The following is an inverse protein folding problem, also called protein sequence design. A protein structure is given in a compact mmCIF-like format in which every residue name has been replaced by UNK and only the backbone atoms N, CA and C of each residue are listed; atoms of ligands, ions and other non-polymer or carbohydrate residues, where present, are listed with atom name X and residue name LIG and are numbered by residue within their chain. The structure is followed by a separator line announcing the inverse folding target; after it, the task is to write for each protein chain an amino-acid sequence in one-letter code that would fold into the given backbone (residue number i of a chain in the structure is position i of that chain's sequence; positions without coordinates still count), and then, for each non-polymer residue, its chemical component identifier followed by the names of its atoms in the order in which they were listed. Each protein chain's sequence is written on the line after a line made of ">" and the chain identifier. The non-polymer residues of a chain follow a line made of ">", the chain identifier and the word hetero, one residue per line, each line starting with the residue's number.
data_IF_763578348076
#
_entry.id   IF_763578348076
#
_cell.length_a   1.000
_cell.length_b   1.000
_cell.length_c   1.000
_cell.angle_alpha   90.00
_cell.angle_beta   90.00
_cell.angle_gamma   90.00
#
_symmetry.space_group_name_H-M   'P 1'
#
loop_
_entity.id
_entity.type
_entity.pdbx_description
1 polymer ?
#
# COMPACT_ATOMS: atom_id res chain seq x y z
N UNK A 1 16.23 7.72 1.19
CA UNK A 1 15.69 8.87 1.04
C UNK A 1 15.42 9.32 2.30
N UNK A 2 15.79 10.34 3.01
CA UNK A 2 15.99 11.21 4.18
C UNK A 2 14.37 11.81 4.48
N UNK A 3 13.28 11.17 5.20
CA UNK A 3 11.96 11.29 5.81
C UNK A 3 12.04 12.46 7.24
N UNK A 4 11.13 13.75 7.40
CA UNK A 4 10.00 13.47 6.40
C UNK A 4 10.65 14.56 5.04
N UNK A 5 10.47 14.43 3.72
CA UNK A 5 10.63 15.29 2.79
C UNK A 5 9.53 16.33 2.64
N UNK A 6 10.28 18.00 2.49
CA UNK A 6 9.59 18.76 2.46
C UNK A 6 9.42 19.55 1.09
N UNK A 7 8.91 20.45 0.97
CA UNK A 7 8.47 20.95 -0.65
C UNK A 7 9.13 21.98 -0.51
N UNK A 8 10.00 22.91 -1.38
CA UNK A 8 10.78 24.13 -1.64
C UNK A 8 10.72 24.98 -0.77
N UNK A 9 9.21 25.60 -0.33
CA UNK A 9 8.92 26.59 0.00
C UNK A 9 8.27 26.00 1.66
N UNK A 10 8.96 25.17 1.55
CA UNK A 10 8.68 24.50 3.76
C UNK A 10 7.67 24.61 4.17
N UNK A 11 6.60 25.05 3.61
CA UNK A 11 4.92 25.04 3.69
C UNK A 11 4.56 23.18 3.78
N UNK A 12 5.15 22.49 3.40
CA UNK A 12 4.46 21.41 3.39
C UNK A 12 5.57 20.14 3.65
N UNK A 13 4.95 19.32 4.64
CA UNK A 13 6.05 18.29 4.60
C UNK A 13 5.33 16.72 4.44
N UNK A 14 6.28 15.48 3.86
CA UNK A 14 5.13 14.29 4.20
C UNK A 14 5.94 13.42 4.69
N UNK A 15 5.51 12.23 5.26
CA UNK A 15 6.03 10.91 5.67
C UNK A 15 5.28 9.75 4.72
N UNK A 16 6.12 9.18 4.07
CA UNK A 16 5.68 8.04 3.38
C UNK A 16 6.03 6.84 3.00
N UNK A 17 5.48 5.36 3.82
CA UNK A 17 6.03 4.67 3.16
C UNK A 17 5.20 4.30 2.04
N UNK A 18 5.57 4.55 0.16
CA UNK A 18 4.85 3.78 -0.51
C UNK A 18 5.65 3.74 -2.09
N UNK A 19 5.14 2.72 -2.63
CA UNK A 19 5.52 2.87 -4.40
C UNK A 19 4.34 2.76 -4.74
N UNK A 20 4.51 3.53 -5.87
CA UNK A 20 3.49 4.04 -6.58
C UNK A 20 4.08 3.44 -8.22
N UNK A 21 3.15 2.83 -8.56
CA UNK A 21 2.65 1.75 -10.48
C UNK A 21 2.34 2.88 -10.78
N UNK A 22 1.46 3.74 -10.89
CA UNK A 22 1.02 4.30 -12.22
C UNK A 22 1.96 6.03 -12.22
N UNK A 23 3.38 5.56 -11.56
CA UNK A 23 4.62 7.21 -11.99
C UNK A 23 4.52 7.68 -13.30
N UNK A 24 4.58 6.75 -14.28
CA UNK A 24 4.47 7.38 -15.70
C UNK A 24 3.43 8.17 -15.77
N UNK A 25 2.44 8.22 -15.79
CA UNK A 25 0.92 8.64 -15.75
C UNK A 25 0.72 10.05 -14.78
N UNK A 26 1.24 9.76 -13.51
CA UNK A 26 1.53 11.00 -12.63
C UNK A 26 2.58 11.87 -12.98
N UNK A 27 3.85 11.68 -13.63
CA UNK A 27 4.76 12.51 -14.12
C UNK A 27 4.36 13.34 -14.96
N UNK A 28 3.55 12.94 -16.11
CA UNK A 28 3.02 13.47 -17.61
C UNK A 28 1.66 14.59 -16.58
N UNK A 29 1.16 14.09 -15.92
CA UNK A 29 0.04 14.70 -15.31
C UNK A 29 0.28 16.21 -14.59
N UNK A 30 1.57 15.84 -13.92
CA UNK A 30 2.05 16.72 -12.78
C UNK A 30 2.92 17.96 -13.64
N UNK A 31 3.48 17.65 -15.10
CA UNK A 31 4.41 18.38 -15.73
C UNK A 31 5.33 18.06 -15.42
N UNK A 32 6.38 17.21 -14.74
CA UNK A 32 7.39 17.03 -14.38
C UNK A 32 8.40 17.01 -15.48
N UNK A 33 9.56 17.72 -15.08
CA UNK A 33 10.55 18.25 -16.14
C UNK A 33 11.07 16.44 -16.73
N UNK A 34 11.61 16.05 -17.76
CA UNK A 34 12.06 14.97 -18.17
C UNK A 34 13.67 14.67 -17.44
N UNK A 35 14.41 15.23 -17.42
CA UNK A 35 15.60 15.48 -16.45
C UNK A 35 15.22 15.25 -15.09
N UNK A 36 14.19 15.45 -14.69
CA UNK A 36 14.11 15.71 -13.19
C UNK A 36 12.78 13.98 -12.62
N UNK A 37 12.68 13.69 -13.84
CA UNK A 37 11.64 12.28 -13.62
C UNK A 37 12.48 11.07 -12.52
N UNK A 38 13.75 10.91 -13.31
CA UNK A 38 14.37 9.38 -12.81
C UNK A 38 14.76 9.63 -11.42
N UNK A 39 15.06 10.85 -10.65
CA UNK A 39 15.06 11.28 -9.54
C UNK A 39 13.97 11.78 -8.28
N UNK A 40 12.94 11.93 -9.15
CA UNK A 40 11.49 12.20 -8.08
C UNK A 40 10.99 10.87 -7.52
N UNK A 41 11.39 11.33 -6.31
CA UNK A 41 10.83 10.26 -5.61
C UNK A 41 9.42 9.57 -5.31
N UNK A 42 8.82 8.76 -4.67
CA UNK A 42 7.26 8.47 -4.79
C UNK A 42 6.70 9.08 -3.54
N UNK A 43 7.83 9.81 -2.51
CA UNK A 43 7.06 10.84 -1.64
C UNK A 43 6.88 12.07 -2.26
N UNK A 44 8.04 12.66 -2.83
CA UNK A 44 7.80 13.76 -3.77
C UNK A 44 7.25 13.99 -4.47
N UNK A 45 6.30 12.69 -5.01
CA UNK A 45 5.63 12.63 -6.15
C UNK A 45 3.88 13.02 -5.78
N UNK A 46 3.87 11.98 -4.42
CA UNK A 46 2.91 12.23 -4.08
C UNK A 46 2.24 13.31 -3.45
N UNK A 47 3.59 14.74 -3.00
CA UNK A 47 3.47 15.91 -2.33
C UNK A 47 2.86 16.69 -3.57
N UNK A 48 3.49 16.25 -5.20
CA UNK A 48 3.29 16.89 -5.79
C UNK A 48 1.59 16.90 -6.43
N UNK A 49 1.37 15.43 -6.25
CA UNK A 49 -0.26 15.12 -6.28
C UNK A 49 -1.53 15.90 -5.34
N UNK A 50 -0.63 16.24 -3.67
CA UNK A 50 -1.10 16.72 -2.95
C UNK A 50 -1.64 18.27 -3.14
N UNK A 51 -0.14 18.85 -3.91
CA UNK A 51 -0.05 20.25 -4.36
C UNK A 51 -1.15 20.50 -5.60
N UNK A 52 -1.43 19.68 -6.52
CA UNK A 52 -2.45 19.58 -7.61
C UNK A 52 -4.11 19.58 -7.10
N UNK A 53 -4.23 18.54 -6.10
CA UNK A 53 -5.43 17.79 -6.26
C UNK A 53 -5.81 17.92 -4.98
N UNK A 54 -5.09 18.37 -3.56
CA UNK A 54 -5.55 18.46 -2.39
C UNK A 54 -5.59 17.01 -1.85
N UNK A 55 -6.85 16.95 -0.82
CA UNK A 55 -7.43 16.23 -0.44
C UNK A 55 -8.11 14.99 -1.27
N UNK A 56 -8.07 15.13 -2.71
CA UNK A 56 -8.21 14.29 -3.51
C UNK A 56 -6.93 13.48 -3.78
N UNK A 57 -5.79 14.14 -3.65
CA UNK A 57 -4.17 13.10 -4.61
C UNK A 57 -4.42 11.59 -4.10
N UNK A 58 -5.04 11.00 -3.02
CA UNK A 58 -5.28 9.89 -3.00
C UNK A 58 -6.02 8.80 -3.95
N UNK A 59 -6.74 9.93 -4.49
CA UNK A 59 -7.72 9.20 -5.54
C UNK A 59 -7.01 8.78 -6.96
N UNK A 60 -5.91 9.49 -7.03
CA UNK A 60 -5.17 9.46 -8.88
C UNK A 60 -3.92 8.68 -8.67
N UNK A 61 -3.83 8.13 -7.15
CA UNK A 61 -2.74 7.12 -7.04
C UNK A 61 -2.93 5.82 -7.37
N UNK A 62 -1.97 5.13 -7.67
CA UNK A 62 -2.13 3.25 -8.10
C UNK A 62 -0.99 3.10 -7.41
N UNK A 63 -1.15 2.13 -6.37
CA UNK A 63 0.16 1.27 -5.98
C UNK A 63 -0.02 1.07 -4.29
N UNK A 64 0.59 0.50 -3.66
CA UNK A 64 0.97 0.85 -2.06
C UNK A 64 1.47 1.99 -1.77
N UNK A 65 0.53 2.26 -0.72
CA UNK A 65 1.30 3.89 -0.05
C UNK A 65 0.24 3.86 1.65
N UNK A 66 0.86 4.30 2.43
CA UNK A 66 0.23 4.72 3.31
C UNK A 66 1.33 6.08 4.13
N UNK A 67 1.03 7.19 3.57
CA UNK A 67 1.50 9.04 3.90
C UNK A 67 0.58 9.62 5.05
N UNK A 68 1.51 10.24 5.55
CA UNK A 68 1.08 11.66 6.48
C UNK A 68 1.63 13.12 5.92
N UNK A 69 0.88 14.12 5.24
CA UNK A 69 1.29 15.47 4.96
C UNK A 69 0.61 16.29 6.36
N UNK A 70 1.75 17.31 6.46
CA UNK A 70 1.59 18.25 7.14
C UNK A 70 1.40 19.29 6.08
N UNK A 71 0.31 20.30 6.40
CA UNK A 71 0.44 21.70 5.44
C UNK A 71 0.55 22.60 6.30
N UNK A 72 1.47 23.67 6.05
CA UNK A 72 1.34 24.40 6.94
C UNK A 72 0.65 25.95 6.90
N UNK A 73 0.19 25.90 5.76
CA UNK A 73 -0.77 26.94 5.27
C UNK A 73 -2.10 26.91 5.60
N UNK A 74 -2.46 25.67 5.70
CA UNK A 74 -3.75 25.42 6.27
C UNK A 74 -4.12 25.05 7.82
N UNK A 75 -2.42 24.11 8.52
CA UNK A 75 -2.54 24.03 9.54
C UNK A 75 -3.57 22.32 10.15
N UNK A 76 -3.70 22.08 8.86
CA UNK A 76 -4.35 20.19 8.31
C UNK A 76 -3.05 19.55 8.29
N UNK A 77 -3.75 18.38 9.03
CA UNK A 77 -2.76 17.00 8.36
C UNK A 77 -3.52 16.28 7.79
N UNK A 78 -3.36 15.83 6.76
CA UNK A 78 -3.69 14.35 5.87
C UNK A 78 -3.22 13.81 5.67
N UNK A 79 -3.73 12.27 5.97
CA UNK A 79 -3.11 10.72 5.97
C UNK A 79 -4.10 10.40 5.19
N UNK A 80 -3.39 9.18 4.30
CA UNK A 80 -4.29 8.31 3.29
C UNK A 80 -3.39 6.70 3.02
N UNK A 81 -4.12 5.93 2.96
CA UNK A 81 -3.88 4.39 3.04
C UNK A 81 -4.68 4.21 1.77
N UNK A 82 -3.62 3.41 1.14
CA UNK A 82 -3.81 2.84 -0.15
C UNK A 82 -5.52 1.67 -0.18
N UNK A 83 -6.13 1.68 -1.50
CA UNK A 83 -7.26 0.79 -1.38
C UNK A 83 -7.14 -0.44 -0.95
N UNK A 84 -6.21 -1.27 -0.97
CA UNK A 84 -5.89 -2.30 -0.44
C UNK A 84 -5.03 -2.83 0.77
N UNK A 85 -5.10 -1.71 1.50
CA UNK A 85 -4.46 -1.31 3.16
C UNK A 85 -3.05 -2.73 2.91
N UNK A 86 -2.43 -2.58 1.91
CA UNK A 86 -1.23 -3.01 1.63
C UNK A 86 0.20 -2.42 2.93
N UNK A 87 0.13 -1.43 2.90
CA UNK A 87 1.11 -0.51 3.67
C UNK A 87 -0.16 -0.19 4.86
N UNK A 88 0.42 -0.42 5.92
CA UNK A 88 -0.21 0.22 7.63
C UNK A 88 0.02 1.47 8.14
N UNK A 89 -0.91 2.41 8.40
CA UNK A 89 -0.96 3.04 9.02
C UNK A 89 -1.50 3.20 10.27
N UNK A 90 -0.62 2.97 11.35
CA UNK A 90 -1.49 2.83 12.55
C UNK A 90 -1.46 4.53 13.44
N UNK A 91 -2.58 4.72 14.44
CA UNK A 91 -2.48 5.91 14.63
C UNK A 91 -2.87 6.05 16.24
N UNK A 92 -2.33 6.81 17.39
CA UNK A 92 -2.89 7.63 18.91
C UNK A 92 -3.63 8.81 18.75
N UNK A 93 -4.41 9.33 19.41
CA UNK A 93 -4.90 10.11 19.35
C UNK A 93 -5.49 10.57 20.50
N UNK A 94 -5.39 11.47 21.52
CA UNK A 94 -5.17 11.55 22.56
C UNK A 94 -6.36 13.47 23.37
N UNK A 95 -6.65 13.74 21.66
CA UNK A 95 -7.02 15.12 21.66
C UNK A 95 -6.41 16.13 21.88
N UNK A 96 -4.97 16.28 22.39
CA UNK A 96 -4.00 17.00 22.25
C UNK A 96 -2.74 16.53 21.72
N UNK A 97 -2.79 15.58 21.06
CA UNK A 97 -1.18 14.83 20.70
C UNK A 97 -2.03 13.77 19.61
N UNK A 98 -1.28 13.71 18.08
CA UNK A 98 -1.68 12.48 17.40
C UNK A 98 -0.49 11.83 17.27
N UNK A 99 -0.36 10.70 17.55
CA UNK A 99 1.18 10.27 17.07
C UNK A 99 0.74 9.40 16.30
N UNK A 100 1.46 8.78 14.96
CA UNK A 100 1.49 7.81 14.15
C UNK A 100 2.63 7.11 13.51
N UNK A 101 2.64 5.60 13.06
CA UNK A 101 3.71 5.05 12.42
C UNK A 101 2.45 3.68 11.63
N UNK A 102 3.98 3.17 11.05
CA UNK A 102 3.73 1.73 10.16
C UNK A 102 3.39 0.68 10.81
N UNK A 103 3.80 0.89 11.85
CA UNK A 103 3.69 -0.09 13.57
C UNK A 103 3.24 -0.16 14.62
N UNK A 104 2.64 -0.88 15.20
CA UNK A 104 2.35 -0.67 16.45
C UNK A 104 3.31 -0.08 17.60
N UNK A 105 4.47 -1.39 17.43
CA UNK A 105 5.48 -1.41 18.37
C UNK A 105 5.79 0.37 18.92
N UNK A 106 6.43 0.80 18.30
CA UNK A 106 6.82 2.09 18.66
C UNK A 106 5.54 3.11 19.14
N UNK A 107 4.19 3.33 18.90
CA UNK A 107 3.12 3.78 19.15
C UNK A 107 3.10 3.42 21.12
N UNK A 108 3.10 1.97 21.10
CA UNK A 108 3.06 1.21 22.35
C UNK A 108 4.39 1.56 23.51
N UNK A 109 5.44 2.22 22.99
CA UNK A 109 6.44 2.97 23.50
C UNK A 109 6.43 4.17 24.07
N UNK A 110 5.58 5.34 23.53
CA UNK A 110 5.25 5.91 24.53
C UNK A 110 4.42 6.14 26.02
N UNK A 111 4.96 6.97 26.14
CA UNK A 111 4.45 7.25 28.20
C UNK A 111 3.16 7.06 28.26
N UNK A 112 2.39 7.79 27.00
CA UNK A 112 0.91 7.90 27.28
C UNK A 112 -0.09 7.14 26.42
N UNK A 113 0.50 6.26 26.02
CA UNK A 113 -0.36 5.07 25.14
C UNK A 113 -0.42 3.93 26.10
N UNK A 114 -1.47 3.59 26.40
CA UNK A 114 -1.76 2.41 27.23
C UNK A 114 -1.31 0.70 26.75
N UNK A 115 -1.26 0.16 27.22
CA UNK A 115 -1.08 -1.10 26.44
C UNK A 115 -2.24 -2.25 27.13
N UNK A 116 -3.38 -1.54 26.98
CA UNK A 116 -4.61 -2.24 27.39
C UNK A 116 -5.64 -3.24 25.98
N UNK A 117 -5.49 -4.59 26.68
CA UNK A 117 -5.54 -5.34 24.92
C UNK A 117 -7.55 -5.07 24.88
N UNK A 118 -7.84 -4.79 23.73
CA UNK A 118 -9.13 -5.00 23.08
C UNK A 118 -10.08 -5.73 23.06
N UNK A 119 -10.42 -6.12 24.35
CA UNK A 119 -10.98 -7.62 24.70
C UNK A 119 -11.74 -8.11 23.51
N UNK A 120 -12.75 -7.59 22.83
CA UNK A 120 -13.74 -7.41 21.64
C UNK A 120 -13.24 -7.67 20.30
N UNK A 121 -11.94 -7.09 20.03
CA UNK A 121 -11.01 -7.74 18.88
C UNK A 121 -10.32 -8.65 19.00
N UNK A 122 -9.92 -9.21 20.39
CA UNK A 122 -9.54 -10.75 20.61
C UNK A 122 -9.97 -11.74 20.46
N UNK A 123 -11.84 -11.33 20.80
CA UNK A 123 -12.97 -12.25 20.96
C UNK A 123 -13.38 -12.80 19.53
N UNK A 124 -13.59 -11.49 18.60
CA UNK A 124 -13.25 -11.50 16.94
C UNK A 124 -12.27 -12.83 16.51
N UNK A 125 -11.35 -12.23 16.41
CA UNK A 125 -9.73 -13.06 16.25
C UNK A 125 -9.62 -14.48 16.61
N UNK A 126 -10.10 -14.73 17.57
CA UNK A 126 -10.36 -16.20 18.61
C UNK A 126 -11.64 -16.83 17.71
N UNK A 127 -12.62 -16.36 17.06
CA UNK A 127 -13.88 -17.04 17.41
C UNK A 127 -13.85 -16.84 15.75
N UNK A 128 -13.49 -16.90 14.96
CA UNK A 128 -13.69 -16.45 13.20
C UNK A 128 -12.31 -17.07 12.81
N UNK A 129 -11.90 -18.14 12.21
CA UNK A 129 -11.31 -18.83 11.76
C UNK A 129 -10.36 -17.88 10.53
N UNK A 130 -9.22 -17.90 10.31
CA UNK A 130 -8.77 -17.45 9.50
C UNK A 130 -8.90 -15.91 9.29
N UNK A 131 -9.40 -14.76 10.14
CA UNK A 131 -9.93 -13.47 10.27
C UNK A 131 -8.68 -12.95 10.92
N UNK A 132 -8.03 -12.00 9.78
CA UNK A 132 -7.45 -10.97 10.12
C UNK A 132 -7.27 -9.55 10.11
N UNK A 133 -8.49 -9.29 10.13
CA UNK A 133 -9.23 -7.82 10.85
C UNK A 133 -10.43 -8.39 11.04
N UNK A 134 -11.10 -7.02 12.30
CA UNK A 134 -12.48 -6.99 13.04
C UNK A 134 -12.84 -6.28 12.40
N UNK A 135 -14.46 -6.74 12.88
CA UNK A 135 -15.51 -6.04 11.84
C UNK A 135 -15.20 -4.21 11.98
N UNK A 136 -14.54 -3.57 13.09
CA UNK A 136 -14.33 -2.50 12.99
C UNK A 136 -13.16 -2.09 12.41
N UNK A 137 -13.09 -2.29 11.52
CA UNK A 137 -11.68 -1.92 10.19
C UNK A 137 -10.82 -0.56 10.95
N UNK A 138 -11.01 -0.02 11.88
CA UNK A 138 -10.14 0.70 12.58
C UNK A 138 -9.41 -0.16 14.07
N UNK A 139 -9.98 -0.99 14.43
CA UNK A 139 -9.56 -1.35 15.59
C UNK A 139 -8.18 -2.19 15.69
N UNK A 140 -7.60 -2.55 17.08
CA UNK A 140 -6.31 -3.51 17.12
C UNK A 140 -6.17 -4.27 18.06
N UNK A 141 -5.72 -4.94 18.27
CA UNK A 141 -5.06 -5.57 19.29
C UNK A 141 -5.55 -5.03 20.59
N UNK A 142 -5.24 -3.22 20.43
CA UNK A 142 -4.97 -2.73 21.65
C UNK A 142 -6.15 -1.54 21.60
N UNK A 143 -6.44 -1.64 22.95
CA UNK A 143 -7.28 0.13 23.15
C UNK A 143 -6.46 1.56 23.00
N UNK A 144 -7.32 2.53 22.55
CA UNK A 144 -7.18 3.70 22.25
C UNK A 144 -5.60 3.76 20.82
N UNK A 145 -5.52 2.74 20.14
CA UNK A 145 -4.36 2.65 19.38
C UNK A 145 -5.39 1.80 17.94
N UNK A 146 -5.29 2.64 16.97
CA UNK A 146 -6.18 2.33 15.72
C UNK A 146 -5.21 2.06 14.16
N UNK A 147 -5.98 1.89 13.64
CA UNK A 147 -5.47 1.42 12.08
C UNK A 147 -6.27 2.82 11.38
N UNK A 148 -5.70 3.48 10.59
CA UNK A 148 -6.17 3.70 9.28
C UNK A 148 -6.88 2.71 8.34
N UNK A 149 -8.38 2.83 8.19
CA UNK A 149 -9.17 1.80 7.14
C UNK A 149 -8.57 1.67 5.76
N UNK A 150 -8.30 0.64 5.09
CA UNK A 150 -8.06 0.64 3.58
C UNK A 150 -8.70 1.82 2.69
N UNK A 151 -8.38 2.20 1.40
CA UNK A 151 -9.05 3.14 0.60
C UNK A 151 -9.85 4.38 1.98
N UNK A 152 -9.54 4.88 2.77
CA UNK A 152 -9.45 6.17 3.57
C UNK A 152 -8.67 7.49 3.70
N UNK A 153 -8.92 8.47 4.16
CA UNK A 153 -7.83 9.16 4.01
C UNK A 153 -8.21 10.09 5.41
N UNK A 154 -7.40 10.22 6.17
CA UNK A 154 -7.65 10.88 7.90
C UNK A 154 -7.38 12.36 7.83
N UNK A 155 -7.81 13.55 7.95
CA UNK A 155 -8.00 14.89 8.07
C UNK A 155 -7.56 14.92 9.63
N UNK A 156 -6.88 15.68 9.68
CA UNK A 156 -6.79 16.41 11.68
C UNK A 156 -6.59 17.74 11.40
N UNK A 157 -7.50 18.88 11.66
CA UNK A 157 -7.41 20.08 11.91
C UNK A 157 -8.00 20.85 13.12
N UNK A 158 -7.61 21.90 13.94
CA UNK A 158 -8.60 22.43 14.99
C UNK A 158 -8.19 21.49 16.76
N UNK A 159 -7.49 20.29 16.28
CA UNK A 159 -7.96 19.41 17.03
C UNK A 159 -8.84 18.47 17.61
N UNK A 160 -9.14 17.86 15.85
CA UNK A 160 -10.12 17.39 15.41
C UNK A 160 -10.35 16.08 14.35
N UNK A 161 -10.21 14.75 14.23
CA UNK A 161 -10.16 14.09 13.23
C UNK A 161 -11.61 14.10 12.42
N UNK A 162 -11.49 13.87 11.60
CA UNK A 162 -12.25 13.16 10.39
C UNK A 162 -11.77 12.11 8.96
N UNK A 163 -12.12 11.13 9.27
CA UNK A 163 -12.17 9.99 8.45
C UNK A 163 -13.27 9.54 7.73
N UNK A 164 -12.81 9.47 5.78
CA UNK A 164 -13.64 8.97 5.05
C UNK A 164 -12.75 8.61 3.89
N UNK A 165 -14.17 7.73 3.35
CA UNK A 165 -13.23 6.78 2.52
C UNK A 165 -13.23 7.70 1.50
N UNK A 166 -12.17 7.48 0.30
CA UNK A 166 -12.05 7.99 -1.02
C UNK A 166 -11.90 7.17 -1.91
N UNK A 167 -11.96 6.06 -2.35
CA UNK A 167 -12.43 5.02 -3.33
C UNK A 167 -13.04 3.80 -2.47
N UNK A 168 -14.07 3.10 -3.56
CA UNK A 168 -14.85 1.91 -3.70
C UNK A 168 -14.30 1.49 -5.12
N UNK A 169 -14.53 0.14 -5.06
CA UNK A 169 -14.68 -0.97 -5.99
C UNK A 169 -16.11 -0.86 -6.58
N UNK A 170 -16.15 -0.72 -6.83
CA UNK A 170 -17.78 -0.88 -7.92
C UNK A 170 -17.51 -1.46 -9.00
N UNK A 171 -18.65 -2.47 -9.22
CA UNK A 171 -18.96 -3.04 -10.37
C UNK A 171 -18.82 -2.13 -11.63
N UNK A 172 -17.80 -1.91 -12.62
CA UNK A 172 -17.73 -1.41 -14.10
C UNK A 172 -18.66 -2.21 -14.80
N UNK A 173 -18.94 -1.54 -16.20
CA UNK A 173 -19.87 -2.22 -16.99
C UNK A 173 -19.12 -3.10 -17.46
N UNK A 174 -19.70 -4.20 -18.00
CA UNK A 174 -19.11 -5.87 -18.22
C UNK A 174 -18.57 -5.56 -19.84
N UNK A 175 -17.48 -5.58 -19.55
CA UNK A 175 -16.30 -5.54 -20.87
C UNK A 175 -16.88 -6.82 -21.55
N UNK A 176 -17.32 -6.52 -22.76
CA UNK A 176 -17.63 -7.33 -23.88
C UNK A 176 -16.36 -7.13 -25.36
N UNK A 177 -15.81 -8.37 -25.02
CA UNK A 177 -15.20 -8.74 -26.26
C UNK A 177 -15.51 -9.73 -27.53
N UNK A 178 -15.21 -9.61 -28.36
CA UNK A 178 -15.36 -10.11 -29.66
C UNK A 178 -15.00 -12.02 -29.57
N UNK A 179 -14.07 -12.73 -29.24
CA UNK A 179 -13.75 -13.60 -28.61
C UNK A 179 -12.95 -13.86 -27.31
N UNK A 180 -13.19 -15.59 -26.89
CA UNK A 180 -12.28 -15.70 -25.88
C UNK A 180 -10.87 -15.11 -25.84
N UNK A 181 -10.09 -15.18 -27.33
CA UNK A 181 -8.78 -14.97 -27.22
C UNK A 181 -8.57 -13.35 -26.82
N UNK A 182 -9.38 -12.70 -27.25
CA UNK A 182 -9.50 -11.22 -26.75
C UNK A 182 -9.72 -10.86 -25.17
N UNK A 183 -10.36 -11.37 -24.70
CA UNK A 183 -10.57 -11.49 -23.12
C UNK A 183 -9.11 -12.16 -22.85
N UNK A 184 -8.71 -12.74 -23.15
CA UNK A 184 -7.55 -13.63 -23.00
C UNK A 184 -5.87 -12.49 -22.71
N UNK A 185 -5.84 -11.93 -24.22
CA UNK A 185 -5.35 -10.99 -24.44
C UNK A 185 -5.34 -9.97 -23.23
N UNK A 186 -6.24 -9.38 -23.29
CA UNK A 186 -6.73 -7.79 -22.48
C UNK A 186 -6.53 -8.79 -20.90
N UNK A 187 -6.93 -9.56 -20.64
CA UNK A 187 -5.87 -10.19 -18.81
C UNK A 187 -4.46 -10.24 -19.10
N UNK A 188 -4.03 -10.97 -20.22
CA UNK A 188 -2.60 -10.68 -20.09
C UNK A 188 -1.97 -9.57 -20.00
N UNK A 189 -2.61 -8.25 -20.63
CA UNK A 189 -2.01 -6.51 -20.97
C UNK A 189 -2.01 -6.18 -19.34
N UNK A 190 -3.37 -6.16 -18.96
CA UNK A 190 -3.06 -6.04 -17.15
C UNK A 190 -2.91 -6.85 -16.47
N UNK A 191 -2.78 -7.99 -16.84
CA UNK A 191 -1.57 -8.98 -15.48
C UNK A 191 -0.37 -8.65 -15.77
N UNK A 192 0.10 -8.55 -16.82
CA UNK A 192 1.59 -8.40 -17.02
C UNK A 192 2.02 -6.79 -16.25
N UNK A 193 1.20 -5.71 -16.78
CA UNK A 193 1.05 -4.31 -16.43
C UNK A 193 1.58 -4.58 -15.02
N UNK A 194 0.46 -4.82 -13.80
CA UNK A 194 0.62 -4.95 -12.71
C UNK A 194 1.57 -5.68 -12.08
N UNK A 195 2.06 -6.65 -12.56
CA UNK A 195 2.97 -7.63 -12.29
C UNK A 195 4.85 -6.61 -12.78
N UNK A 196 4.74 -6.33 -13.67
CA UNK A 196 5.86 -5.45 -14.21
C UNK A 196 6.00 -4.05 -13.22
N UNK A 197 4.74 -3.35 -12.27
CA UNK A 197 4.59 -2.53 -12.02
C UNK A 197 5.11 -3.05 -9.97
N UNK A 198 4.87 -4.30 -9.85
CA UNK A 198 5.42 -4.65 -8.23
C UNK A 198 6.78 -5.87 -8.65
N UNK A 199 7.48 -5.96 -9.71
CA UNK A 199 8.94 -6.36 -9.60
C UNK A 199 10.13 -4.40 -10.20
N UNK A 200 9.63 -3.88 -10.32
CA UNK A 200 10.30 -2.26 -10.37
C UNK A 200 11.11 -1.98 -8.77
N UNK A 201 12.31 -2.59 -9.21
CA UNK A 201 13.16 -2.21 -8.20
C UNK A 201 14.53 -1.72 -8.36
N UNK A 202 15.80 -1.40 -7.98
CA UNK A 202 17.51 -1.09 -8.17
C UNK A 202 17.80 -2.57 -7.34
N UNK A 203 16.93 -3.33 -6.61
CA UNK A 203 17.51 -4.53 -5.98
C UNK A 203 17.27 -5.58 -6.74
N UNK A 204 17.99 -6.82 -6.25
CA UNK A 204 17.47 -8.15 -6.75
C UNK A 204 16.31 -8.56 -6.38
N UNK A 205 15.44 -9.00 -7.08
CA UNK A 205 13.98 -9.90 -7.14
C UNK A 205 13.89 -11.41 -7.08
N UNK A 206 12.93 -11.70 -5.95
CA UNK A 206 12.69 -13.06 -5.51
C UNK A 206 11.13 -13.13 -5.74
N UNK A 207 10.48 -14.65 -5.72
CA UNK A 207 10.01 -14.88 -5.62
C UNK A 207 9.27 -16.29 -5.12
N UNK A 208 8.48 -16.29 -4.46
CA UNK A 208 7.84 -17.81 -3.95
C UNK A 208 6.98 -18.69 -5.49
N UNK A 209 7.50 -19.74 -5.17
CA UNK A 209 7.44 -20.66 -6.61
C UNK A 209 6.97 -21.85 -5.72
N UNK A 210 5.23 -22.10 -5.34
CA UNK A 210 4.46 -23.24 -4.65
C UNK A 210 4.37 -24.14 -5.43
N UNK A 211 4.31 -24.23 -6.90
CA UNK A 211 3.73 -25.40 -7.90
C UNK A 211 2.79 -24.90 -8.73
N UNK A 212 1.82 -24.15 -7.72
CA UNK A 212 0.24 -23.87 -8.16
C UNK A 212 0.39 -22.92 -9.88
N UNK A 213 -1.18 -22.48 -9.94
CA UNK A 213 -1.20 -21.78 -11.17
C UNK A 213 -0.93 -20.60 -11.27
N UNK A 214 -1.44 -20.14 -9.90
CA UNK A 214 -1.14 -18.31 -9.49
C UNK A 214 0.38 -17.78 -9.34
N UNK A 215 1.13 -18.92 -9.05
CA UNK A 215 2.76 -18.37 -8.41
C UNK A 215 3.43 -18.97 -9.70
N UNK A 216 3.07 -19.70 -10.43
CA UNK A 216 4.11 -19.85 -11.84
C UNK A 216 3.15 -18.64 -12.66
N UNK A 217 2.23 -18.27 -12.75
CA UNK A 217 1.96 -17.30 -13.66
C UNK A 217 2.46 -16.08 -13.51
N UNK A 218 2.53 -15.11 -11.85
CA UNK A 218 3.33 -14.42 -11.50
C UNK A 218 4.73 -14.99 -11.92
N UNK A 219 5.67 -16.00 -11.50
CA UNK A 219 7.04 -15.77 -11.61
C UNK A 219 7.15 -15.38 -13.44
N UNK A 220 6.23 -16.38 -14.44
CA UNK A 220 6.44 -16.45 -15.27
C UNK A 220 6.84 -14.94 -16.04
N UNK A 221 5.41 -13.74 -15.74
CA UNK A 221 5.55 -12.39 -16.21
C UNK A 221 6.68 -11.43 -15.41
N UNK A 222 6.87 -12.16 -14.62
CA UNK A 222 8.39 -11.44 -13.50
C UNK A 222 9.00 -11.95 -14.24
N UNK A 223 9.64 -12.89 -14.61
CA UNK A 223 10.62 -13.10 -15.40
C UNK A 223 10.71 -12.81 -16.81
N UNK A 224 9.95 -12.47 -17.20
CA UNK A 224 9.65 -11.83 -18.84
C UNK A 224 10.24 -10.66 -18.55
N UNK A 225 9.43 -9.98 -17.74
CA UNK A 225 10.04 -8.41 -17.34
C UNK A 225 11.19 -8.11 -16.95
N UNK A 226 11.83 -8.16 -15.73
CA UNK A 226 12.82 -8.57 -15.44
C UNK A 226 14.41 -9.39 -16.61
N UNK A 227 13.89 -10.06 -17.64
CA UNK A 227 14.42 -10.27 -18.70
C UNK A 227 14.88 -8.93 -20.02
N UNK A 228 13.81 -8.40 -19.62
CA UNK A 228 13.60 -7.27 -20.70
C UNK A 228 14.61 -5.83 -20.18
N UNK A 229 14.96 -6.19 -18.73
CA UNK A 229 16.06 -5.11 -18.05
C UNK A 229 16.89 -5.55 -17.75
N UNK A 230 17.77 -6.70 -17.91
CA UNK A 230 18.91 -7.99 -17.84
C UNK A 230 18.79 -8.36 -16.70
N UNK A 231 17.82 -8.58 -15.87
CA UNK A 231 18.12 -8.94 -14.54
C UNK A 231 17.01 -9.71 -14.21
N UNK A 232 17.81 -10.95 -13.54
CA UNK A 232 17.29 -12.13 -13.05
C UNK A 232 16.07 -11.97 -12.03
N UNK A 233 15.58 -13.35 -12.06
CA UNK A 233 14.66 -13.52 -10.99
C UNK A 233 14.69 -14.46 -9.97
N UNK A 234 15.14 -14.80 -8.74
CA UNK A 234 15.09 -15.67 -7.99
C UNK A 234 13.93 -16.03 -7.46
N UNK A 235 13.60 -17.48 -7.05
CA UNK A 235 12.74 -18.46 -6.97
C UNK A 235 12.99 -19.10 -5.72
N UNK A 236 12.15 -19.27 -5.19
CA UNK A 236 11.77 -19.97 -4.20
C UNK A 236 10.78 -21.06 -3.55
N UNK A 237 11.44 -21.93 -3.78
CA UNK A 237 10.24 -23.32 -3.43
C UNK A 237 9.74 -24.50 -2.23
N UNK A 238 8.95 -23.93 -1.25
CA UNK A 238 9.04 -25.11 0.07
C UNK A 238 8.79 -26.43 -0.18
N UNK A 239 10.04 -27.03 -0.12
CA UNK A 239 10.06 -28.99 -0.58
C UNK A 239 9.89 -29.87 1.06
N UNK A 240 9.23 -30.72 1.03
CA UNK A 240 9.42 -31.72 2.09
C UNK A 240 10.90 -31.91 2.48
N UNK A 241 11.65 -32.45 3.47
CA UNK A 241 12.86 -32.78 3.44
C UNK A 241 12.91 -34.30 2.91
N UNK A 242 14.10 -34.31 2.38
CA UNK A 242 14.31 -35.59 1.17
C UNK A 242 14.21 -37.01 1.98
N UNK A 243 13.77 -37.06 3.09
CA UNK A 243 13.79 -38.12 3.94
C UNK A 243 12.21 -38.09 4.72
N UNK A 244 11.23 -37.62 4.01
CA UNK A 244 9.65 -36.87 4.62
C UNK A 244 8.96 -38.63 4.10
N UNK A 245 8.77 -39.29 4.75
CA UNK A 245 8.28 -40.62 4.46
C UNK A 245 6.81 -40.46 4.07
N UNK A 246 5.75 -39.46 4.47
CA UNK A 246 4.57 -39.53 4.37
C UNK A 246 4.25 -38.78 2.95
N UNK A 247 5.15 -38.37 2.19
CA UNK A 247 4.86 -37.79 0.72
C UNK A 247 3.90 -37.91 -0.13
N UNK A 248 2.98 -37.90 0.01
CA UNK A 248 1.62 -37.65 -0.91
C UNK A 248 1.72 -37.06 -1.93
N UNK A 249 1.75 -37.17 -3.05
CA UNK A 249 1.88 -36.68 -4.47
C UNK A 249 0.62 -35.78 -4.57
N UNK A 250 0.01 -34.84 -4.35
CA UNK A 250 -1.46 -34.61 -5.29
C UNK A 250 -2.61 -33.94 -4.62
N UNK A 251 -1.78 -33.09 -3.43
CA UNK A 251 -2.87 -31.75 -2.66
C UNK A 251 -2.27 -30.84 -3.38
#
# INVERSE_FOLDING_TARGET
>A
ESQPIRDPDGRLAIAADAVIDNRRELLDRLRVPHDRRDRTTDGELILMAYRKWGRRAPEHLIGDFAFVIWDGDTRTLLAARDPFGKRTLYYHFSGRRLAFCTAMAPLLALPDVARELNEPWLAEFMAIEEMYESTDLRATPYRNLYQLPPSHTMTVAGGRIAIEGYGRLEPAEPLRLKSDRDYEDAFRDVFGEAVRAHVRTFREVAATLSGGLDSGAVVGFAAAALREEGKTLHTYSYVPPRNFADWTPGH
#
